data_IF_964250993092
#
_entry.id   IF_964250993092
#
_cell.length_a   1.000
_cell.length_b   1.000
_cell.length_c   1.000
_cell.angle_alpha   90.00
_cell.angle_beta   90.00
_cell.angle_gamma   90.00
#
_symmetry.space_group_name_H-M   'P 1'
#
loop_
_entity.id
_entity.type
_entity.pdbx_description
1 polymer ?
#
# COMPACT_ATOMS: atom_id res chain seq x y z
N UNK A 1 8.21 28.06 -37.90
CA UNK A 1 9.53 28.82 -37.37
C UNK A 1 10.47 28.10 -38.80
N UNK A 2 10.83 28.58 -39.17
CA UNK A 2 12.29 28.23 -40.17
C UNK A 2 12.78 26.49 -39.80
N UNK A 3 12.95 25.93 -40.61
CA UNK A 3 13.77 24.66 -39.93
C UNK A 3 15.13 24.87 -39.53
N UNK A 4 15.53 24.76 -38.41
CA UNK A 4 16.79 24.53 -37.87
C UNK A 4 17.27 23.51 -38.19
N UNK A 5 19.06 23.31 -38.29
CA UNK A 5 19.85 22.18 -38.87
C UNK A 5 20.02 21.73 -37.29
N UNK A 6 20.07 20.18 -37.25
CA UNK A 6 20.23 19.21 -36.25
C UNK A 6 21.60 19.27 -35.85
N UNK A 7 21.65 19.39 -34.72
CA UNK A 7 23.20 19.24 -34.07
C UNK A 7 23.73 17.98 -34.19
N UNK A 8 23.21 17.26 -34.39
CA UNK A 8 23.90 15.87 -34.60
C UNK A 8 23.98 15.15 -35.93
N UNK A 9 23.29 15.34 -37.18
CA UNK A 9 23.46 14.78 -37.87
C UNK A 9 22.83 16.09 -39.65
N UNK A 10 23.23 17.34 -39.11
CA UNK A 10 23.01 18.46 -39.72
C UNK A 10 21.34 18.49 -41.31
N UNK A 11 20.67 17.53 -40.97
CA UNK A 11 19.32 17.22 -41.23
C UNK A 11 18.35 18.65 -41.01
N UNK A 12 17.91 19.14 -41.71
CA UNK A 12 16.53 20.32 -41.29
C UNK A 12 15.13 19.48 -40.50
N UNK A 13 15.39 20.24 -39.23
CA UNK A 13 14.40 19.55 -38.60
C UNK A 13 13.29 20.84 -38.42
N UNK A 14 12.19 20.55 -38.50
CA UNK A 14 11.16 21.42 -37.70
C UNK A 14 11.23 21.20 -36.52
N UNK A 15 11.32 22.83 -35.88
CA UNK A 15 11.28 23.15 -34.34
C UNK A 15 9.80 23.70 -33.57
N UNK A 16 9.28 22.69 -32.94
CA UNK A 16 7.85 23.39 -32.60
C UNK A 16 8.20 23.92 -31.25
N UNK A 17 7.09 24.99 -30.91
CA UNK A 17 7.44 25.52 -29.68
C UNK A 17 7.13 24.94 -28.76
N UNK A 18 8.07 24.83 -27.74
CA UNK A 18 7.21 23.32 -26.71
C UNK A 18 6.54 24.09 -25.95
N UNK A 19 6.17 25.38 -25.46
CA UNK A 19 5.19 26.07 -24.74
C UNK A 19 3.57 26.42 -25.44
N UNK A 20 3.45 26.45 -26.76
CA UNK A 20 2.04 26.34 -27.36
C UNK A 20 1.60 25.10 -27.77
N UNK A 21 2.76 23.73 -27.73
CA UNK A 21 2.53 22.52 -27.52
C UNK A 21 2.15 21.53 -26.54
N UNK A 22 2.21 22.16 -25.30
CA UNK A 22 2.51 21.85 -24.31
C UNK A 22 1.08 22.61 -23.46
N UNK A 23 0.61 23.75 -23.97
CA UNK A 23 -0.35 24.43 -23.94
C UNK A 23 -1.53 23.29 -24.57
N UNK A 24 -1.57 23.36 -25.76
CA UNK A 24 -2.69 22.62 -26.34
C UNK A 24 -3.00 20.88 -25.72
N UNK A 25 -1.77 20.50 -25.17
CA UNK A 25 -1.68 19.54 -24.51
C UNK A 25 -2.75 19.02 -23.07
N UNK A 26 -2.54 20.48 -22.70
CA UNK A 26 -3.06 21.17 -21.25
C UNK A 26 -4.88 20.61 -21.86
N UNK A 27 -4.87 21.55 -22.63
CA UNK A 27 -6.47 22.19 -22.94
C UNK A 27 -6.84 21.05 -23.61
N UNK A 28 -6.46 19.94 -24.21
CA UNK A 28 -7.10 18.51 -24.55
C UNK A 28 -7.26 17.82 -23.26
N UNK A 29 -6.24 17.59 -22.34
CA UNK A 29 -6.27 17.04 -21.20
C UNK A 29 -7.66 17.92 -20.02
N UNK A 30 -7.50 18.91 -19.84
CA UNK A 30 -8.88 19.76 -19.60
C UNK A 30 -10.34 19.07 -20.23
N UNK A 31 -10.44 19.42 -21.12
CA UNK A 31 -11.33 19.20 -22.05
C UNK A 31 -11.68 17.69 -21.91
N UNK A 32 -10.77 16.69 -21.82
CA UNK A 32 -11.39 15.46 -22.03
C UNK A 32 -12.03 14.85 -20.18
N UNK A 33 -11.04 16.06 -19.07
CA UNK A 33 -11.35 15.82 -18.04
C UNK A 33 -13.40 16.51 -18.12
N UNK A 34 -13.10 17.95 -18.48
CA UNK A 34 -14.75 17.97 -18.44
C UNK A 34 -15.95 17.37 -19.15
N UNK A 35 -15.50 16.37 -20.37
CA UNK A 35 -16.18 15.31 -20.88
C UNK A 35 -16.62 14.03 -19.77
N UNK A 36 -15.41 14.01 -19.71
CA UNK A 36 -15.61 12.72 -18.03
C UNK A 36 -16.58 13.36 -17.02
N UNK A 37 -16.81 14.75 -16.72
CA UNK A 37 -17.21 14.73 -15.10
C UNK A 37 -18.58 14.91 -16.09
N UNK A 38 -19.05 16.02 -17.18
CA UNK A 38 -20.34 15.55 -17.68
C UNK A 38 -21.13 14.32 -17.97
N UNK A 39 -20.31 13.42 -18.45
CA UNK A 39 -20.43 12.28 -18.80
C UNK A 39 -21.41 11.74 -17.40
N UNK A 40 -19.96 11.30 -16.16
CA UNK A 40 -20.24 11.14 -15.09
C UNK A 40 -21.47 12.01 -14.17
N UNK A 41 -22.01 13.37 -14.85
CA UNK A 41 -23.45 14.00 -14.43
C UNK A 41 -24.05 13.48 -15.24
N UNK A 42 -24.06 13.38 -16.22
CA UNK A 42 -25.59 12.75 -17.09
C UNK A 42 -26.06 11.26 -16.54
N UNK A 43 -25.19 10.61 -16.68
CA UNK A 43 -25.45 8.70 -15.58
C UNK A 43 -26.25 9.20 -13.83
N UNK A 44 -26.66 10.77 -13.38
CA UNK A 44 -27.03 11.13 -12.46
C UNK A 44 -28.33 11.40 -13.16
N UNK A 45 -29.51 10.36 -13.34
CA UNK A 45 -30.70 11.19 -13.34
C UNK A 45 -31.37 12.14 -11.86
N UNK A 46 -32.18 13.27 -12.03
CA UNK A 46 -31.83 14.37 -11.53
C UNK A 46 -32.79 14.05 -10.11
N UNK A 47 -32.46 13.85 -8.95
CA UNK A 47 -33.06 13.51 -7.98
C UNK A 47 -33.97 14.36 -7.37
N UNK A 48 -34.99 13.15 -7.45
CA UNK A 48 -36.26 13.30 -6.47
C UNK A 48 -35.71 13.47 -5.09
N UNK A 49 -36.82 14.65 -4.66
CA UNK A 49 -36.28 15.42 -2.91
C UNK A 49 -36.98 13.67 -2.26
N UNK A 50 -36.19 13.35 -1.90
CA UNK A 50 -36.09 12.39 -0.82
C UNK A 50 -35.48 13.19 0.69
N UNK A 51 -36.57 13.17 1.28
CA UNK A 51 -36.47 13.38 2.80
C UNK A 51 -35.30 12.62 3.23
N UNK A 52 -34.60 13.11 4.21
CA UNK A 52 -33.35 12.80 5.28
C UNK A 52 -33.45 11.35 5.32
N UNK A 53 -33.04 10.50 4.94
CA UNK A 53 -32.59 8.90 4.53
C UNK A 53 -31.45 9.09 5.42
N UNK A 54 -31.75 8.17 6.22
CA UNK A 54 -30.57 7.60 7.15
C UNK A 54 -28.99 7.18 6.70
N UNK A 55 -28.04 7.70 7.14
CA UNK A 55 -26.44 7.11 6.53
C UNK A 55 -26.59 5.77 5.78
N UNK A 56 -26.22 5.31 4.70
CA UNK A 56 -25.70 4.69 3.87
C UNK A 56 -25.50 3.32 4.95
N UNK A 57 -25.62 2.32 5.67
CA UNK A 57 -24.99 1.01 6.55
C UNK A 57 -24.35 0.21 5.87
N UNK A 58 -24.17 0.13 4.59
CA UNK A 58 -23.14 -1.33 3.77
C UNK A 58 -22.10 -0.74 3.89
N UNK A 59 -21.56 -2.09 3.65
CA UNK A 59 -20.29 -2.30 3.60
C UNK A 59 -19.68 -1.80 1.99
N UNK A 60 -18.65 -0.72 2.29
CA UNK A 60 -17.75 -0.16 1.13
C UNK A 60 -17.40 -1.14 0.20
N UNK A 61 -17.05 -2.03 0.37
CA UNK A 61 -16.60 -3.26 -0.88
C UNK A 61 -17.50 -4.23 -1.64
N UNK A 62 -18.42 -4.19 -0.75
CA UNK A 62 -20.27 -4.51 -1.52
C UNK A 62 -19.68 -4.59 -2.82
N UNK A 63 -19.25 -5.99 -3.44
CA UNK A 63 -19.43 -6.20 -5.06
C UNK A 63 -18.17 -4.98 -5.56
N UNK A 64 -17.25 -4.26 -4.39
CA UNK A 64 -16.05 -4.10 -5.73
C UNK A 64 -14.90 -4.69 -5.67
N UNK A 65 -14.34 -4.60 -7.04
CA UNK A 65 -13.08 -5.21 -6.91
C UNK A 65 -12.11 -4.34 -5.91
N UNK A 66 -11.36 -4.91 -5.26
CA UNK A 66 -10.31 -4.92 -4.45
C UNK A 66 -9.18 -4.02 -5.09
N UNK A 67 -8.39 -4.50 -5.86
CA UNK A 67 -7.31 -4.25 -6.92
C UNK A 67 -7.32 -3.54 -7.58
N UNK A 68 -8.13 -2.67 -7.69
CA UNK A 68 -8.84 -1.51 -8.42
C UNK A 68 -9.53 -0.37 -8.55
N UNK A 69 -9.76 0.25 -7.28
CA UNK A 69 -10.66 1.35 -6.80
C UNK A 69 -9.77 2.30 -5.73
N UNK A 70 -10.54 3.47 -5.38
CA UNK A 70 -10.25 4.71 -4.84
C UNK A 70 -11.68 4.45 -3.55
N UNK A 71 -12.56 3.71 -3.56
CA UNK A 71 -13.63 4.14 -2.88
C UNK A 71 -13.10 4.57 -1.63
N UNK A 72 -12.59 3.82 -1.35
CA UNK A 72 -12.03 4.09 0.55
C UNK A 72 -11.36 5.39 0.66
N UNK A 73 -10.59 6.31 -0.28
CA UNK A 73 -9.97 6.97 -0.28
C UNK A 73 -10.47 8.50 -0.25
N UNK A 74 -11.54 8.57 0.94
CA UNK A 74 -12.06 9.76 0.94
C UNK A 74 -12.21 10.26 2.16
N UNK A 75 -12.31 11.58 2.84
CA UNK A 75 -12.43 11.76 3.92
C UNK A 75 -13.65 11.38 4.68
N UNK A 76 -14.96 11.00 3.83
CA UNK A 76 -16.25 10.26 4.91
C UNK A 76 -15.42 9.10 5.20
N UNK A 77 -14.87 8.24 4.73
CA UNK A 77 -14.36 6.86 5.13
C UNK A 77 -13.26 7.03 6.49
N UNK A 78 -12.65 8.16 6.30
CA UNK A 78 -11.92 8.41 8.17
C UNK A 78 -12.71 8.82 9.33
N UNK A 79 -13.94 9.47 9.02
CA UNK A 79 -14.38 10.07 9.91
C UNK A 79 -14.75 9.40 10.79
N UNK A 80 -15.22 7.78 11.33
CA UNK A 80 -15.23 7.06 12.36
C UNK A 80 -13.62 7.17 12.94
N UNK A 81 -12.55 6.89 12.14
CA UNK A 81 -11.03 6.77 13.15
C UNK A 81 -11.21 8.06 13.68
N UNK A 82 -11.50 8.98 13.02
CA UNK A 82 -11.01 10.57 13.41
C UNK A 82 -11.82 10.53 14.38
N UNK A 83 -13.21 9.96 14.63
CA UNK A 83 -13.97 10.75 15.55
C UNK A 83 -13.18 9.60 17.11
N UNK A 84 -12.95 8.12 16.66
CA UNK A 84 -12.02 7.77 18.02
C UNK A 84 -10.85 7.91 18.23
N UNK A 85 -10.30 8.92 17.73
CA UNK A 85 -9.17 9.64 17.68
C UNK A 85 -8.97 10.87 19.03
N UNK A 86 -10.44 11.39 18.53
CA UNK A 86 -10.61 13.04 19.02
C UNK A 86 -11.21 12.66 20.45
N UNK A 87 -12.38 11.57 20.68
CA UNK A 87 -12.83 11.24 21.61
C UNK A 87 -11.47 10.70 23.14
N UNK A 88 -10.85 10.48 22.20
CA UNK A 88 -9.25 10.00 23.38
C UNK A 88 -8.23 11.74 22.97
N UNK A 89 -9.00 12.50 22.84
CA UNK A 89 -7.61 13.86 22.95
C UNK A 89 -6.60 13.43 22.18
N UNK A 90 -6.83 12.65 21.15
CA UNK A 90 -5.81 12.93 19.84
C UNK A 90 -5.91 13.16 19.31
N UNK A 91 -4.98 14.12 18.34
CA UNK A 91 -5.65 14.86 17.07
C UNK A 91 -4.94 13.59 15.67
N UNK A 92 -5.57 13.25 15.27
CA UNK A 92 -4.64 12.09 13.71
C UNK A 92 -4.86 13.00 12.35
N UNK A 93 -3.86 12.96 11.96
CA UNK A 93 -3.42 13.02 10.81
C UNK A 93 -3.51 11.85 9.40
N UNK A 94 -4.14 11.81 8.69
CA UNK A 94 -4.57 10.61 7.42
C UNK A 94 -4.47 11.67 5.94
N UNK A 95 -3.51 10.84 5.25
CA UNK A 95 -3.17 11.11 4.16
C UNK A 95 -4.13 9.73 3.30
N UNK A 96 -5.43 10.37 3.02
CA UNK A 96 -6.78 9.56 2.57
C UNK A 96 -5.93 8.55 1.33
N UNK A 97 -5.17 9.15 0.77
CA UNK A 97 -4.68 8.32 -0.84
C UNK A 97 -4.05 7.16 -0.18
N UNK A 98 -3.16 7.32 1.15
CA UNK A 98 -2.58 5.82 1.69
C UNK A 98 -3.13 4.77 1.62
N UNK A 99 -4.63 5.04 1.48
CA UNK A 99 -5.30 3.51 1.04
C UNK A 99 -5.85 3.52 -0.04
N UNK A 100 -5.66 3.63 -0.84
CA UNK A 100 -6.16 4.04 -2.90
C UNK A 100 -5.40 2.58 -3.49
N UNK A 101 -6.20 1.83 -3.74
CA UNK A 101 -6.29 0.37 -4.13
C UNK A 101 -5.78 0.38 -5.50
N UNK A 102 -6.08 1.99 -6.29
CA UNK A 102 -6.41 1.64 -8.10
C UNK A 102 -4.87 1.51 -8.48
N UNK A 103 -3.78 1.57 -7.79
CA UNK A 103 -2.19 1.31 -8.27
C UNK A 103 -1.86 -0.10 -8.36
N UNK A 104 -0.55 0.06 -8.17
CA UNK A 104 -0.26 -1.30 -8.18
C UNK A 104 0.73 -2.10 -6.78
N UNK A 105 0.18 -1.12 -5.74
CA UNK A 105 1.40 -1.28 -4.91
C UNK A 105 1.00 -2.45 -3.96
N UNK A 106 -0.59 -2.50 -3.59
CA UNK A 106 -1.28 -4.07 -2.84
C UNK A 106 -1.14 -4.89 -3.94
N UNK A 107 -1.34 -5.40 -5.32
CA UNK A 107 -1.10 -5.89 -5.91
C UNK A 107 0.37 -6.81 -5.65
N UNK A 108 1.53 -5.92 -6.29
CA UNK A 108 2.69 -6.46 -5.33
C UNK A 108 3.28 -6.42 -4.11
N UNK A 109 2.81 -6.21 -3.34
CA UNK A 109 2.50 -6.51 -1.69
C UNK A 109 1.86 -8.22 -1.55
N UNK A 110 0.91 -8.06 -2.20
CA UNK A 110 -0.05 -9.48 -2.50
C UNK A 110 1.35 -10.55 -2.66
N UNK A 111 1.98 -10.18 -4.02
CA UNK A 111 2.61 -11.31 -4.40
C UNK A 111 3.74 -11.63 -3.72
N UNK A 112 4.72 -10.52 -2.91
CA UNK A 112 5.68 -10.47 -2.30
C UNK A 112 5.46 -11.15 -0.95
N UNK A 113 3.96 -11.18 -0.33
CA UNK A 113 3.89 -11.86 0.82
C UNK A 113 3.74 -13.27 0.67
N UNK A 114 3.16 -13.42 -0.52
CA UNK A 114 2.77 -14.80 -0.60
C UNK A 114 3.99 -15.86 -1.12
N UNK A 115 5.06 -14.84 -1.71
CA UNK A 115 6.31 -15.57 -2.00
C UNK A 115 6.90 -15.63 -1.03
N UNK A 116 6.98 -14.86 -0.13
CA UNK A 116 7.99 -14.45 0.90
C UNK A 116 9.21 -14.67 0.86
N UNK A 117 9.08 -16.22 1.21
CA UNK A 117 10.09 -17.29 1.12
C UNK A 117 11.16 -17.55 0.38
N UNK A 118 10.72 -17.13 -1.04
CA UNK A 118 11.92 -17.03 -2.11
C UNK A 118 12.38 -15.35 -2.30
N UNK A 119 11.29 -14.50 -1.86
CA UNK A 119 11.32 -13.32 -2.29
C UNK A 119 12.48 -12.46 -1.44
N UNK A 120 12.23 -12.76 -0.10
CA UNK A 120 13.47 -11.75 1.18
C UNK A 120 14.63 -11.75 0.39
N UNK A 121 14.90 -12.46 -0.32
CA UNK A 121 16.42 -11.96 -0.18
C UNK A 121 17.01 -11.24 -1.51
N UNK A 122 15.67 -11.30 -2.79
CA UNK A 122 15.81 -10.12 -3.54
C UNK A 122 15.03 -8.91 -2.77
N UNK A 123 14.38 -8.54 -1.80
CA UNK A 123 13.73 -7.30 -1.39
C UNK A 123 14.91 -7.15 -0.12
N UNK A 124 15.89 -7.70 0.22
CA UNK A 124 17.29 -7.78 1.01
C UNK A 124 18.41 -7.14 -0.10
N UNK A 125 18.21 -7.54 -1.33
CA UNK A 125 19.27 -6.86 -2.10
C UNK A 125 18.63 -5.97 -2.89
N UNK A 126 17.08 -5.31 -3.10
CA UNK A 126 16.81 -4.43 -3.86
C UNK A 126 16.80 -3.20 -2.50
N UNK A 127 16.83 -3.54 -1.23
CA UNK A 127 16.79 -2.32 -0.24
C UNK A 127 18.83 -2.15 0.09
N UNK A 128 19.28 -3.17 -0.40
CA UNK A 128 21.00 -3.21 -0.27
C UNK A 128 21.66 -1.76 -1.40
N UNK A 129 20.82 -2.40 -2.70
CA UNK A 129 20.92 -1.29 -3.52
C UNK A 129 20.63 0.08 -3.31
N UNK A 130 19.66 -0.05 -2.98
CA UNK A 130 18.95 1.58 -2.52
C UNK A 130 19.95 2.57 -1.70
N UNK A 131 20.22 1.90 -0.70
CA UNK A 131 20.86 2.23 0.59
C UNK A 131 22.46 2.82 -0.01
N UNK A 132 22.86 1.75 -0.83
CA UNK A 132 24.34 2.20 -1.54
C UNK A 132 24.28 2.99 -3.09
N UNK A 133 22.53 3.75 -3.23
CA UNK A 133 22.53 4.68 -4.60
C UNK A 133 22.99 3.88 -5.64
N UNK A 134 22.69 2.84 -5.60
CA UNK A 134 22.69 1.79 -6.75
C UNK A 134 21.84 1.37 -7.45
N UNK A 135 21.43 1.93 -8.70
CA UNK A 135 20.04 1.61 -9.52
C UNK A 135 19.96 0.05 -10.16
N UNK A 136 21.62 -0.79 -10.62
CA UNK A 136 21.27 -2.02 -11.04
C UNK A 136 21.47 -3.75 -10.13
N UNK A 137 20.77 -4.54 -10.50
CA UNK A 137 20.12 -5.43 -9.97
C UNK A 137 20.41 -7.00 -10.39
N UNK A 138 21.44 -7.52 -10.44
CA UNK A 138 21.97 -9.09 -11.02
C UNK A 138 20.93 -10.06 -10.53
N UNK A 139 19.87 -11.16 -10.72
CA UNK A 139 19.71 -12.25 -10.19
C UNK A 139 19.68 -13.46 -10.66
N UNK A 140 20.68 -13.80 -10.58
CA UNK A 140 20.90 -15.68 -11.21
C UNK A 140 20.05 -16.77 -10.51
N UNK A 141 19.42 -16.89 -11.68
CA UNK A 141 18.43 -17.90 -11.53
C UNK A 141 18.90 -19.50 -11.29
N UNK A 142 19.67 -19.43 -11.48
CA UNK A 142 20.70 -21.16 -11.62
C UNK A 142 20.66 -21.53 -10.12
N UNK A 143 20.54 -20.65 -9.01
CA UNK A 143 20.39 -21.41 -7.33
C UNK A 143 18.98 -21.15 -6.58
N UNK A 144 18.00 -21.03 -7.72
CA UNK A 144 16.82 -21.59 -7.71
C UNK A 144 16.08 -22.99 -8.39
N UNK A 145 15.47 -23.72 -7.37
CA UNK A 145 14.52 -24.79 -8.49
C UNK A 145 13.91 -24.27 -9.41
N UNK A 146 13.79 -25.08 -10.41
CA UNK A 146 12.63 -24.51 -11.80
C UNK A 146 11.68 -23.78 -11.61
N UNK A 147 10.83 -24.31 -10.31
CA UNK A 147 9.66 -23.85 -9.84
C UNK A 147 10.31 -22.61 -9.55
N UNK A 148 10.92 -22.16 -8.72
CA UNK A 148 10.98 -20.72 -8.27
C UNK A 148 11.64 -19.86 -9.33
N UNK A 149 12.78 -20.45 -9.78
CA UNK A 149 13.22 -19.29 -11.09
C UNK A 149 12.55 -19.31 -11.77
N UNK A 150 10.89 -19.71 -12.13
CA UNK A 150 10.12 -19.41 -13.33
C UNK A 150 9.01 -18.21 -12.50
N UNK A 151 8.37 -18.55 -10.69
CA UNK A 151 7.74 -17.26 -10.51
C UNK A 151 8.73 -16.62 -9.80
N UNK A 152 10.43 -16.20 -9.72
CA UNK A 152 11.13 -14.76 -9.56
C UNK A 152 10.67 -14.24 -10.65
N UNK A 153 10.81 -15.25 -12.43
CA UNK A 153 10.88 -14.11 -13.57
C UNK A 153 9.34 -13.72 -13.94
N UNK A 154 8.30 -14.30 -13.08
CA UNK A 154 7.05 -13.99 -13.93
C UNK A 154 6.87 -12.97 -12.67
N UNK A 155 7.29 -12.66 -11.77
CA UNK A 155 7.09 -11.36 -10.78
C UNK A 155 8.10 -10.48 -11.12
N UNK A 156 9.13 -10.61 -11.71
CA UNK A 156 9.91 -9.39 -12.34
C UNK A 156 9.54 -8.61 -13.23
N UNK A 157 8.98 -9.43 -13.96
CA UNK A 157 8.45 -8.87 -15.24
C UNK A 157 7.41 -8.27 -15.02
N UNK A 158 6.68 -8.78 -14.37
CA UNK A 158 5.42 -7.81 -13.69
C UNK A 158 5.42 -6.59 -13.30
N UNK A 159 6.62 -6.92 -11.93
CA UNK A 159 7.09 -5.57 -11.45
C UNK A 159 7.75 -3.89 -12.44
N UNK A 160 8.02 -5.15 -13.21
CA UNK A 160 8.39 -4.08 -14.69
C UNK A 160 7.37 -3.31 -15.38
N UNK A 161 6.26 -4.32 -15.76
CA UNK A 161 5.26 -3.87 -15.91
C UNK A 161 4.42 -2.99 -15.58
N UNK A 162 4.47 -3.03 -13.86
CA UNK A 162 3.59 -2.19 -13.36
C UNK A 162 4.68 -1.18 -12.96
N UNK A 163 5.78 -0.87 -14.02
CA UNK A 163 6.92 0.38 -13.52
C UNK A 163 7.38 0.81 -12.04
N UNK A 164 7.39 -0.37 -11.38
CA UNK A 164 8.17 -0.78 -9.98
C UNK A 164 9.81 -0.71 -10.13
N UNK A 165 10.01 -1.63 -11.69
CA UNK A 165 11.53 -1.70 -12.06
C UNK A 165 11.19 -0.94 -13.31
N UNK A 166 12.29 0.03 -13.51
CA UNK A 166 12.38 0.91 -14.40
C UNK A 166 13.37 -0.06 -16.00
N UNK A 167 13.88 -1.16 -15.47
CA UNK A 167 14.62 -2.17 -16.70
C UNK A 167 13.92 -3.29 -16.07
N UNK A 168 14.09 -4.20 -16.93
CA UNK A 168 13.90 -5.56 -17.11
C UNK A 168 14.18 -6.55 -18.27
N UNK A 169 15.50 -7.33 -18.30
CA UNK A 169 16.04 -8.27 -19.19
C UNK A 169 16.21 -9.40 -18.70
N UNK A 170 15.39 -10.65 -19.74
CA UNK A 170 15.90 -11.73 -19.03
C UNK A 170 17.00 -12.52 -19.77
N UNK A 171 18.23 -12.81 -20.09
CA UNK A 171 18.92 -13.91 -20.75
C UNK A 171 19.13 -15.45 -20.10
N UNK A 172 18.35 -15.96 -21.16
CA UNK A 172 17.88 -17.19 -21.32
C UNK A 172 19.51 -18.18 -21.25
N UNK A 173 19.82 -18.09 -21.48
CA UNK A 173 21.29 -19.14 -21.88
C UNK A 173 21.95 -19.12 -20.51
N UNK A 174 22.04 -17.86 -19.53
CA UNK A 174 22.81 -17.89 -18.23
C UNK A 174 21.59 -17.88 -17.48
N UNK A 175 20.84 -17.99 -17.72
CA UNK A 175 19.25 -17.58 -16.64
C UNK A 175 19.64 -16.77 -15.50
N UNK A 176 19.60 -15.57 -15.96
CA UNK A 176 20.20 -14.42 -15.52
C UNK A 176 18.98 -13.47 -15.78
N UNK A 177 18.62 -12.57 -14.69
CA UNK A 177 17.71 -11.34 -14.64
C UNK A 177 18.49 -9.84 -14.44
N UNK A 178 18.56 -9.50 -15.28
CA UNK A 178 19.16 -7.68 -14.98
C UNK A 178 17.62 -6.89 -15.12
N UNK A 179 18.26 -6.09 -13.54
CA UNK A 179 16.96 -5.32 -13.50
C UNK A 179 17.61 -4.05 -13.32
N UNK A 180 16.58 -2.72 -13.81
CA UNK A 180 16.98 -1.27 -13.55
C UNK A 180 16.09 -1.07 -12.03
N UNK A 181 16.47 -0.68 -11.00
CA UNK A 181 15.23 -0.22 -9.92
C UNK A 181 14.91 1.31 -10.44
N UNK A 182 13.56 1.05 -9.74
CA UNK A 182 13.26 2.45 -10.16
C UNK A 182 13.18 3.47 -8.76
N UNK A 183 13.55 5.16 -9.47
CA UNK A 183 14.32 5.87 -8.63
C UNK A 183 13.14 6.36 -7.36
N UNK A 184 12.02 6.78 -8.01
CA UNK A 184 11.15 6.92 -7.13
C UNK A 184 10.68 6.92 -6.02
N UNK A 185 10.50 8.16 -5.02
CA UNK A 185 10.53 7.84 -3.58
C UNK A 185 9.40 7.14 -3.11
N UNK A 186 8.00 6.90 -3.47
CA UNK A 186 7.21 5.89 -3.34
C UNK A 186 7.05 4.52 -3.61
N UNK A 187 8.42 4.43 -4.81
CA UNK A 187 8.50 2.94 -4.82
C UNK A 187 9.96 2.70 -4.19
N UNK A 188 11.15 3.32 -3.95
CA UNK A 188 11.96 2.87 -2.31
C UNK A 188 11.50 2.74 -1.65
N UNK A 189 10.52 3.37 -1.07
CA UNK A 189 9.67 3.35 0.40
C UNK A 189 8.88 1.94 0.45
N UNK A 190 8.25 1.49 -0.35
CA UNK A 190 7.23 0.19 -0.79
C UNK A 190 8.49 -0.68 -0.74
N UNK A 191 9.81 -1.13 -1.34
CA UNK A 191 10.79 -2.02 -1.44
C UNK A 191 11.27 -1.97 0.12
N UNK A 192 11.38 -0.96 0.75
CA UNK A 192 12.05 -0.70 1.97
C UNK A 192 11.49 -0.79 2.80
N UNK A 193 9.88 -0.79 2.70
CA UNK A 193 8.75 -1.86 4.22
C UNK A 193 7.93 -1.38 4.21
N UNK A 194 7.35 -0.43 3.31
CA UNK A 194 5.41 -0.04 3.07
C UNK A 194 5.19 -1.17 2.61
N UNK A 195 5.73 -2.24 1.48
CA UNK A 195 5.04 -3.62 1.03
C UNK A 195 4.29 -4.06 2.27
N UNK A 196 4.96 -4.55 3.48
CA UNK A 196 4.38 -5.39 4.33
C UNK A 196 3.10 -4.30 4.93
N UNK A 197 2.34 -3.03 4.79
CA UNK A 197 1.61 -2.15 5.44
C UNK A 197 0.27 -2.38 4.02
N UNK A 198 1.07 -2.42 2.63
CA UNK A 198 0.04 -3.03 2.06
C UNK A 198 -0.44 -4.05 1.53
N UNK A 199 0.47 -5.45 2.11
CA UNK A 199 0.56 -6.55 2.29
C UNK A 199 -1.22 -6.52 3.60
N UNK A 200 -0.93 -6.14 4.63
CA UNK A 200 -2.06 -6.52 5.95
C UNK A 200 -3.00 -5.16 5.41
N UNK A 201 -3.15 -4.28 5.32
CA UNK A 201 -4.30 -3.66 4.32
C UNK A 201 -4.79 -4.25 3.61
N UNK A 202 -4.59 -5.14 2.65
CA UNK A 202 -4.82 -6.12 1.73
C UNK A 202 -5.51 -7.26 2.46
N UNK A 203 -5.21 -7.84 3.39
CA UNK A 203 -5.31 -8.92 3.61
C UNK A 203 -6.56 -8.46 4.72
N UNK A 204 -6.39 -7.60 5.44
CA UNK A 204 -7.83 -6.97 6.29
C UNK A 204 -9.37 -6.42 5.28
N UNK A 205 -8.82 -6.27 4.42
CA UNK A 205 -10.29 -5.59 3.29
C UNK A 205 -10.74 -7.08 2.70
N UNK A 206 -9.91 -7.69 2.16
CA UNK A 206 -10.28 -9.00 1.81
C UNK A 206 -11.38 -9.29 2.94
N UNK A 207 -10.71 -9.82 3.72
CA UNK A 207 -11.71 -10.17 4.73
C UNK A 207 -12.96 -9.28 5.44
N UNK A 208 -12.68 -8.47 5.25
CA UNK A 208 -13.95 -7.22 5.46
C UNK A 208 -15.29 -7.73 4.37
N UNK A 209 -14.52 -7.56 3.02
CA UNK A 209 -15.77 -8.08 2.01
C UNK A 209 -15.65 -8.77 2.01
N UNK A 210 -15.93 -10.08 2.73
CA UNK A 210 -15.91 -11.90 2.80
C UNK A 210 -17.02 -11.23 3.66
N UNK A 211 -17.23 -10.81 4.91
CA UNK A 211 -18.24 -10.98 5.48
C UNK A 211 -19.62 -9.90 5.08
N UNK A 212 -19.65 -9.42 3.86
CA UNK A 212 -20.84 -9.06 3.10
C UNK A 212 -21.12 -7.44 3.77
N UNK A 213 -22.20 -7.12 3.25
CA UNK A 213 -22.74 -6.18 2.50
C UNK A 213 -23.32 -5.51 3.74
N UNK A 214 -23.51 -6.28 5.21
CA UNK A 214 -23.25 -5.33 6.50
C UNK A 214 -22.29 -4.84 7.44
N UNK A 215 -21.37 -5.57 7.08
CA UNK A 215 -19.88 -5.28 7.73
C UNK A 215 -19.27 -3.91 7.11
N UNK A 216 -19.55 -2.69 8.17
CA UNK A 216 -19.12 -1.38 7.87
C UNK A 216 -17.55 -0.85 8.95
N UNK A 217 -16.72 -0.38 8.09
CA UNK A 217 -15.90 -0.14 9.02
C UNK A 217 -15.10 1.05 8.54
N UNK A 218 -13.76 1.44 8.96
CA UNK A 218 -13.14 3.19 8.88
C UNK A 218 -11.72 2.36 9.00
N UNK A 219 -10.68 2.91 7.75
CA UNK A 219 -9.54 2.00 7.60
C UNK A 219 -8.53 3.37 7.21
N UNK A 220 -7.13 3.21 7.60
CA UNK A 220 -6.01 4.04 7.23
C UNK A 220 -4.94 3.43 7.19
N UNK A 221 -4.21 4.69 6.62
CA UNK A 221 -2.80 3.24 6.36
C UNK A 221 -1.67 4.64 6.73
N UNK A 222 -0.59 4.31 7.41
CA UNK A 222 0.67 5.48 7.96
C UNK A 222 0.35 6.50 8.41
N UNK A 223 -1.33 6.31 9.40
CA UNK A 223 -1.67 7.50 10.14
C UNK A 223 -0.63 8.10 11.15
N UNK A 224 -0.29 9.59 11.52
CA UNK A 224 0.29 10.29 12.24
C UNK A 224 -0.78 10.51 13.51
N UNK A 225 -0.45 10.49 14.75
CA UNK A 225 -1.31 10.62 15.44
C UNK A 225 -0.40 11.58 16.59
N UNK A 226 -1.21 12.92 17.28
CA UNK A 226 -0.67 13.56 18.11
C UNK A 226 -1.30 14.06 19.45
N UNK A 227 -0.54 13.27 20.04
CA UNK A 227 -1.08 13.12 21.60
C UNK A 227 -1.21 14.64 22.04
N UNK A 228 -2.01 15.10 23.44
CA UNK A 228 -1.78 16.24 23.89
C UNK A 228 -0.14 16.86 24.52
N UNK A 229 0.14 15.98 24.99
CA UNK A 229 1.74 15.96 25.33
C UNK A 229 2.65 16.33 23.77
N UNK A 230 2.22 16.69 23.11
CA UNK A 230 3.09 17.24 21.73
C UNK A 230 3.86 15.30 20.89
N UNK A 231 3.55 14.53 22.18
CA UNK A 231 4.01 13.01 21.35
C UNK A 231 3.42 12.87 20.19
N UNK A 232 4.22 12.51 19.18
CA UNK A 232 3.80 12.46 17.50
C UNK A 232 3.90 10.57 17.30
N UNK A 233 3.41 10.21 16.98
CA UNK A 233 3.30 8.71 16.62
C UNK A 233 2.99 8.28 15.06
N UNK A 234 3.23 7.20 14.71
CA UNK A 234 2.96 6.39 13.54
C UNK A 234 2.44 5.40 13.27
N UNK A 235 1.04 5.02 13.00
CA UNK A 235 0.59 4.14 13.02
C UNK A 235 0.22 3.22 11.65
N UNK A 236 0.86 1.87 11.31
CA UNK A 236 1.24 1.15 9.82
C UNK A 236 0.03 1.60 9.49
N UNK A 237 -0.90 0.70 9.77
CA UNK A 237 -2.58 -0.13 9.20
C UNK A 237 -3.14 0.34 10.75
N UNK A 238 -4.58 1.10 10.14
CA UNK A 238 -5.93 0.92 11.41
C UNK A 238 -6.95 0.44 10.55
N UNK A 239 -7.42 -0.30 11.22
CA UNK A 239 -9.18 -0.48 10.92
C UNK A 239 -10.12 -0.92 11.87
N UNK A 240 -11.12 -0.16 11.59
CA UNK A 240 -12.33 -0.12 12.77
C UNK A 240 -13.91 -0.15 12.55
N UNK A 241 -14.07 -1.57 12.88
CA UNK A 241 -15.13 -2.37 12.64
C UNK A 241 -16.04 -1.44 13.49
N UNK A 242 -17.36 -0.87 13.00
CA UNK A 242 -18.64 -0.33 13.52
C UNK A 242 -19.13 -1.36 14.62
N UNK A 243 -18.65 -0.68 15.75
CA UNK A 243 -18.98 -1.00 17.06
C UNK A 243 -18.61 -1.65 18.33
N UNK A 244 -17.20 -2.35 17.32
CA UNK A 244 -16.17 -3.18 17.78
C UNK A 244 -14.75 -1.79 18.07
N UNK A 245 -13.57 -2.92 18.49
CA UNK A 245 -12.26 -2.36 19.01
C UNK A 245 -11.63 -1.84 17.89
N UNK A 246 -10.86 -0.62 17.73
CA UNK A 246 -9.87 -0.38 16.62
C UNK A 246 -8.58 -1.65 16.67
N UNK A 247 -8.48 -1.77 15.88
CA UNK A 247 -7.35 -2.58 15.32
C UNK A 247 -6.42 -2.40 14.85
N UNK A 248 -5.04 -2.13 15.13
CA UNK A 248 -3.91 -1.29 14.76
C UNK A 248 -2.73 -2.61 14.42
N UNK A 249 -2.03 -2.39 13.31
CA UNK A 249 -1.23 -3.18 12.59
C UNK A 249 0.05 -2.94 12.70
N UNK A 250 0.85 -2.83 13.54
CA UNK A 250 2.18 -2.47 13.32
C UNK A 250 3.01 -3.05 12.24
N UNK A 251 4.18 -2.85 11.22
CA UNK A 251 4.38 -3.79 10.40
C UNK A 251 6.29 -3.76 10.36
N UNK A 252 6.30 -4.39 10.35
CA UNK A 252 7.86 -4.73 11.07
C UNK A 252 8.66 -5.64 9.72
N UNK A 253 9.57 -4.96 8.62
CA UNK A 253 10.21 -5.98 7.98
C UNK A 253 11.81 -6.40 8.46
N UNK A 254 12.53 -5.95 9.44
CA UNK A 254 14.00 -5.72 10.11
C UNK A 254 13.49 -6.00 11.32
N UNK A 255 14.83 -5.57 12.16
CA UNK A 255 14.60 -5.50 13.71
C UNK A 255 13.72 -4.74 14.21
N UNK A 256 13.20 -5.30 15.06
CA UNK A 256 11.90 -4.62 16.38
C UNK A 256 12.27 -4.70 17.82
N UNK A 257 13.10 -5.55 17.51
CA UNK A 257 13.10 -5.77 19.22
C UNK A 257 13.27 -4.38 20.65
N UNK A 258 14.46 -4.09 20.05
CA UNK A 258 14.84 -1.91 20.65
C UNK A 258 13.36 -1.67 20.77
N UNK A 259 12.60 -1.56 19.81
CA UNK A 259 11.68 -0.83 20.05
C UNK A 259 9.93 -1.48 20.60
N UNK A 260 10.39 -2.47 21.39
CA UNK A 260 8.99 -3.77 22.21
C UNK A 260 8.28 -2.46 23.11
N UNK A 261 9.20 -1.96 24.14
CA UNK A 261 8.40 -1.00 24.87
C UNK A 261 7.67 0.30 24.41
N UNK A 262 8.27 0.66 22.95
CA UNK A 262 7.52 1.98 22.55
C UNK A 262 6.17 1.12 21.75
N UNK A 263 5.72 -0.05 21.48
CA UNK A 263 5.13 -0.29 20.61
C UNK A 263 3.76 -0.68 22.10
N UNK A 264 4.42 -1.44 23.42
CA UNK A 264 3.50 -1.71 24.68
C UNK A 264 2.87 -0.52 25.45
N UNK A 265 3.88 0.58 25.36
CA UNK A 265 3.47 1.74 26.22
C UNK A 265 2.30 2.60 25.11
N UNK A 266 2.71 2.52 23.26
CA UNK A 266 1.63 3.04 22.94
C UNK A 266 0.28 2.51 22.56
N UNK A 267 0.28 0.99 22.81
CA UNK A 267 -0.84 0.32 23.11
C UNK A 267 -1.93 0.48 24.48
N UNK A 268 -0.80 0.89 25.35
CA UNK A 268 -1.68 0.54 26.58
C UNK A 268 -2.09 2.50 26.62
N UNK A 269 -1.05 3.56 26.32
CA UNK A 269 -1.95 4.82 26.25
C UNK A 269 -3.27 4.63 24.87
N UNK A 270 -3.34 4.32 23.57
CA UNK A 270 -4.32 3.85 23.20
C UNK A 270 -5.76 3.40 23.65
N UNK A 271 -5.31 2.43 25.12
CA UNK A 271 -6.01 1.74 25.45
C UNK A 271 -7.12 0.81 24.14
N UNK A 272 -6.03 0.12 23.85
CA UNK A 272 -6.44 -1.20 22.72
C UNK A 272 -5.94 -2.46 23.10
N UNK A 273 -7.04 -3.45 23.37
CA UNK A 273 -6.75 -4.58 23.74
C UNK A 273 -5.60 -5.61 22.83
N UNK A 274 -4.88 -6.01 23.74
CA UNK A 274 -3.99 -6.82 23.11
C UNK A 274 -3.65 -7.49 22.03
N UNK A 275 -4.81 -8.26 21.83
CA UNK A 275 -5.56 -8.79 20.51
C UNK A 275 -5.67 -7.82 19.47
N UNK A 276 -6.35 -6.86 19.35
CA UNK A 276 -6.46 -5.72 18.56
C UNK A 276 -5.44 -4.96 18.73
N UNK A 277 -3.81 -4.85 19.02
CA UNK A 277 -3.00 -4.32 18.68
C UNK A 277 -1.76 -5.26 18.26
N UNK A 278 -1.62 -5.72 16.82
CA UNK A 278 -0.80 -6.59 16.31
C UNK A 278 0.20 -6.17 15.53
N UNK A 279 1.64 -7.20 16.05
CA UNK A 279 3.45 -6.56 15.52
C UNK A 279 3.48 -7.70 14.64
N UNK A 280 3.17 -7.04 12.56
CA UNK A 280 2.74 -8.00 11.57
C UNK A 280 4.48 -7.88 11.84
N UNK A 281 5.37 -9.46 12.20
CA UNK A 281 6.75 -9.85 11.70
C UNK A 281 7.22 -10.79 10.60
N UNK A 282 8.26 -9.97 9.75
CA UNK A 282 7.96 -11.01 8.90
C UNK A 282 9.59 -11.63 8.77
N UNK A 283 10.39 -11.54 10.34
CA UNK A 283 11.45 -12.47 10.56
C UNK A 283 11.58 -13.82 11.52
N UNK A 284 10.00 -14.16 11.90
CA UNK A 284 9.71 -15.02 12.94
C UNK A 284 9.00 -16.13 12.26
N UNK A 285 8.80 -17.27 12.68
CA UNK A 285 8.13 -18.06 12.56
C UNK A 285 6.80 -18.28 13.70
N UNK A 286 5.83 -19.16 13.37
CA UNK A 286 4.44 -19.23 13.93
C UNK A 286 4.87 -19.51 15.61
N UNK A 287 5.91 -20.42 15.98
CA UNK A 287 6.18 -20.89 17.31
C UNK A 287 6.79 -19.55 18.47
N UNK A 288 7.60 -19.11 17.78
CA UNK A 288 8.18 -17.60 18.08
C UNK A 288 7.07 -17.01 18.09
N UNK A 289 6.30 -16.26 17.39
CA UNK A 289 4.92 -15.54 17.14
C UNK A 289 4.60 -15.66 18.46
N UNK A 290 4.36 -16.82 18.83
CA UNK A 290 3.12 -17.37 19.85
C UNK A 290 4.25 -17.40 21.45
N UNK A 291 5.15 -17.62 20.96
CA UNK A 291 6.24 -17.33 22.82
C UNK A 291 6.06 -15.93 22.69
N UNK A 292 6.11 -15.04 21.71
CA UNK A 292 6.96 -13.89 22.18
C UNK A 292 5.16 -13.10 22.62
N UNK A 293 4.39 -13.30 22.07
CA UNK A 293 2.97 -12.70 22.29
C UNK A 293 3.05 -13.20 23.95
N UNK A 294 2.89 -13.97 24.49
CA UNK A 294 2.97 -14.72 25.96
C UNK A 294 3.60 -13.83 26.26
N UNK A 295 5.04 -13.23 25.96
CA UNK A 295 6.00 -12.89 26.71
C UNK A 295 5.89 -11.06 27.08
N UNK A 296 5.49 -10.34 25.54
CA UNK A 296 4.80 -9.45 25.80
C UNK A 296 3.96 -8.37 25.84
N UNK A 297 2.62 -8.99 26.43
CA UNK A 297 1.83 -8.54 26.20
C UNK A 297 1.21 -7.79 25.18
N UNK A 298 2.12 -8.17 23.89
CA UNK A 298 1.52 -7.82 22.67
C UNK A 298 1.16 -8.96 21.53
N UNK A 299 0.51 -8.66 20.47
CA UNK A 299 0.00 -9.44 19.85
C UNK A 299 1.17 -9.36 19.02
N UNK A 300 1.89 -10.88 18.37
CA UNK A 300 2.99 -10.74 17.02
C UNK A 300 2.17 -11.78 15.99
N UNK A 301 1.94 -11.70 15.09
CA UNK A 301 1.86 -12.86 13.74
C UNK A 301 2.84 -12.57 12.94
N UNK A 302 2.96 -13.24 11.77
CA UNK A 302 3.60 -13.93 10.71
C UNK A 302 2.60 -13.28 9.56
N UNK A 303 3.31 -13.19 8.27
CA UNK A 303 2.51 -13.14 7.06
C UNK A 303 1.37 -14.21 7.06
N UNK A 304 1.71 -15.86 7.40
CA UNK A 304 0.68 -16.94 7.19
C UNK A 304 -0.39 -16.60 8.54
N UNK A 305 0.22 -16.41 9.84
CA UNK A 305 -0.71 -16.51 11.04
C UNK A 305 -1.78 -15.09 11.42
N UNK A 306 -1.63 -13.58 9.98
CA UNK A 306 -2.19 -12.56 10.38
C UNK A 306 -3.52 -12.92 9.89
N UNK A 307 -4.22 -13.29 9.08
CA UNK A 307 -5.77 -13.78 8.91
C UNK A 307 -6.53 -14.27 9.77
N UNK A 308 -5.98 -15.55 11.13
CA UNK A 308 -6.90 -16.27 11.71
C UNK A 308 -6.46 -15.53 13.04
N UNK A 309 -5.29 -13.86 13.43
CA UNK A 309 -5.29 -13.15 13.89
C UNK A 309 -6.52 -12.55 13.70
N UNK A 310 -6.67 -11.65 12.48
CA UNK A 310 -7.95 -10.68 12.21
C UNK A 310 -9.18 -11.59 12.40
N UNK A 311 -9.49 -12.39 11.92
CA UNK A 311 -10.77 -13.66 12.44
C UNK A 311 -11.48 -13.36 13.82
N UNK A 312 -10.26 -13.17 14.63
CA UNK A 312 -10.41 -13.36 16.47
C UNK A 312 -11.14 -11.72 16.65
N UNK A 313 -10.51 -11.18 15.75
CA UNK A 313 -11.15 -9.55 16.40
C UNK A 313 -11.75 -8.45 15.56
N UNK A 314 -11.58 -8.97 14.04
CA UNK A 314 -12.92 -8.44 13.22
C UNK A 314 -14.69 -9.01 13.56
#
# INVERSE_FOLDING_TARGET
>A
MPPTKCANCGQDVTVYETAPFIQHIIDRWASAVRELNALKNQDKEPAEQQQAQEHNQSNPLDNVKLSDTNILANIEQHQPLTDWFKNKQITPEFDCAAIDMSGYFDEAAAKIGKNFAIFQDILNKIAWNYRNNHSGLNLDLKKYSQKEAQQINNICREFYSHTLFSRYTYQKQDKLIHLKLQAATPIRQFFNGTWLEWFALNEILTLAKQYGKNYNFSCARSAKIRFTNEDLHELDVLFLPKNKQLIVIECKTGEYRQNLDKYLNLRKRLNIPTDNFILLVTNINEAQAKSLSSMYQLTFATLTGLIEQLKKVM
#
